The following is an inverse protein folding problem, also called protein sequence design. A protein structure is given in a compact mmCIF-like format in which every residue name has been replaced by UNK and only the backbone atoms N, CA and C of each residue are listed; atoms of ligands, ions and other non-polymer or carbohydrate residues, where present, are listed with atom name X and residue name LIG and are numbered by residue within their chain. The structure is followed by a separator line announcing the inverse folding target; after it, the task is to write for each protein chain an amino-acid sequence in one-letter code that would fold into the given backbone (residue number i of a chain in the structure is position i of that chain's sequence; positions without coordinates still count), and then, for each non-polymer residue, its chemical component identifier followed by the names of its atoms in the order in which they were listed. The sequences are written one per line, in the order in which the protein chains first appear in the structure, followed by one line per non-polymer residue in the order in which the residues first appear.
data_IF_176322938428
#
_entry.id   IF_176322938428
#
_cell.length_a   1.000
_cell.length_b   1.000
_cell.length_c   1.000
_cell.angle_alpha   90.00
_cell.angle_beta   90.00
_cell.angle_gamma   90.00
#
_symmetry.space_group_name_H-M   'P 1'
#
loop_
_entity.id
_entity.type
_entity.pdbx_description
1 polymer ?
#
# COMPACT_ATOMS: atom_id res chain seq x y z
N UNK A 1 -13.77 -12.64 28.27
CA UNK A 1 -12.62 -13.44 27.15
C UNK A 1 -12.62 -11.85 26.37
N UNK A 2 -11.97 -11.25 25.62
CA UNK A 2 -11.51 -10.46 25.08
C UNK A 2 -11.50 -11.22 23.45
N UNK A 3 -13.05 -10.89 22.59
CA UNK A 3 -13.05 -12.11 21.26
C UNK A 3 -12.07 -11.54 20.25
N UNK A 4 -11.07 -12.21 19.98
CA UNK A 4 -9.75 -11.85 19.60
C UNK A 4 -10.01 -11.91 17.98
N UNK A 5 -10.11 -10.82 17.01
CA UNK A 5 -10.79 -10.66 15.89
C UNK A 5 -9.93 -11.44 15.03
N UNK A 6 -10.00 -12.41 14.07
CA UNK A 6 -9.19 -12.58 13.06
C UNK A 6 -8.96 -11.68 12.02
N UNK A 7 -7.82 -11.40 11.45
CA UNK A 7 -7.57 -10.66 10.33
C UNK A 7 -7.15 -11.47 9.32
N UNK A 8 -7.70 -10.92 7.89
CA UNK A 8 -7.40 -10.97 6.79
C UNK A 8 -7.17 -10.36 5.91
N UNK A 9 -6.56 -10.42 4.62
CA UNK A 9 -6.40 -9.76 3.95
C UNK A 9 -6.25 -10.15 2.32
N UNK A 10 -7.15 -9.18 1.30
CA UNK A 10 -7.02 -10.04 -0.06
C UNK A 10 -7.49 -8.76 -1.34
N UNK A 11 -7.91 -9.15 -2.36
CA UNK A 11 -7.94 -8.49 -3.17
C UNK A 11 -8.91 -8.51 -4.35
N UNK A 12 -9.00 -7.44 -4.88
CA UNK A 12 -10.29 -7.47 -6.47
C UNK A 12 -8.81 -7.45 -7.82
N UNK A 13 -8.90 -8.90 -7.71
CA UNK A 13 -7.76 -8.50 -8.99
C UNK A 13 -8.35 -8.57 -10.39
N UNK A 14 -7.87 -7.80 -11.22
CA UNK A 14 -7.92 -7.09 -12.84
C UNK A 14 -7.47 -7.43 -13.48
N UNK A 15 -7.69 -7.27 -14.79
CA UNK A 15 -7.13 -7.16 -16.05
C UNK A 15 -7.73 -6.42 -17.00
N UNK A 16 -7.68 -6.11 -18.07
CA UNK A 16 -8.31 -5.76 -19.76
C UNK A 16 -7.95 -7.10 -20.65
N UNK A 17 -8.84 -7.04 -21.50
CA UNK A 17 -9.06 -8.18 -22.22
C UNK A 17 -9.84 -7.54 -23.67
N UNK A 18 -8.87 -7.10 -24.19
CA UNK A 18 -9.81 -5.83 -25.75
C UNK A 18 -9.96 -5.01 -25.08
N UNK A 19 -9.74 -4.51 -24.16
CA UNK A 19 -10.57 -3.07 -23.62
C UNK A 19 -11.74 -3.18 -22.32
N UNK A 20 -11.98 -4.57 -22.34
CA UNK A 20 -12.91 -4.71 -21.65
C UNK A 20 -12.25 -5.52 -20.57
N UNK A 21 -12.79 -5.02 -19.39
CA UNK A 21 -12.77 -5.40 -17.52
C UNK A 21 -13.25 -6.78 -17.37
N UNK A 22 -12.08 -7.52 -16.96
CA UNK A 22 -12.41 -8.76 -16.14
C UNK A 22 -11.91 -8.95 -14.82
N UNK A 23 -12.65 -9.31 -14.24
CA UNK A 23 -12.24 -10.16 -12.58
C UNK A 23 -11.81 -11.22 -12.25
N UNK A 24 -10.92 -11.62 -11.62
CA UNK A 24 -10.31 -13.09 -11.25
C UNK A 24 -11.41 -13.70 -10.03
N UNK A 25 -11.80 -14.74 -10.01
CA UNK A 25 -12.68 -15.07 -8.85
C UNK A 25 -11.53 -16.60 -8.73
N UNK A 26 -11.98 -17.11 -7.42
CA UNK A 26 -11.24 -18.62 -7.11
C UNK A 26 -12.59 -19.43 -7.16
N UNK A 27 -12.30 -20.39 -7.39
CA UNK A 27 -13.07 -21.50 -7.10
C UNK A 27 -12.56 -22.79 -5.83
N UNK A 28 -13.18 -22.23 -5.04
CA UNK A 28 -12.48 -23.20 -3.57
C UNK A 28 -12.93 -24.83 -3.66
N UNK A 29 -11.80 -25.35 -3.53
CA UNK A 29 -12.50 -27.29 -3.11
C UNK A 29 -13.18 -27.57 -2.23
N UNK A 30 -12.76 -27.11 -0.76
CA UNK A 30 -12.96 -27.42 0.34
C UNK A 30 -14.50 -26.78 0.90
N UNK A 31 -14.96 -25.94 -0.17
CA UNK A 31 -16.10 -25.16 0.58
C UNK A 31 -17.54 -25.05 -0.87
N UNK A 32 -17.08 -25.50 -1.75
CA UNK A 32 -17.55 -25.61 -3.21
C UNK A 32 -18.25 -24.23 -3.62
N UNK A 33 -17.57 -23.21 -3.37
CA UNK A 33 -17.84 -21.36 -3.51
C UNK A 33 -16.87 -20.94 -4.34
N UNK A 34 -17.40 -19.69 -4.89
CA UNK A 34 -16.45 -18.74 -5.46
C UNK A 34 -16.48 -17.76 -4.84
N UNK A 35 -15.45 -17.14 -4.24
CA UNK A 35 -14.86 -16.11 -4.12
C UNK A 35 -13.66 -14.99 -4.22
N UNK A 36 -13.36 -13.76 -4.11
CA UNK A 36 -12.39 -12.99 -4.46
C UNK A 36 -10.93 -13.66 -3.56
N UNK A 37 -9.67 -13.75 -4.21
CA UNK A 37 -8.95 -14.31 -3.34
C UNK A 37 -8.65 -13.66 -2.23
N UNK A 38 -8.13 -14.52 -1.29
CA UNK A 38 -8.20 -13.50 0.33
C UNK A 38 -7.88 -15.03 1.48
N UNK A 39 -6.53 -14.57 2.24
CA UNK A 39 -6.34 -15.10 3.57
C UNK A 39 -6.16 -14.61 4.39
N UNK A 40 -5.69 -15.34 5.69
CA UNK A 40 -5.43 -14.59 7.33
C UNK A 40 -3.78 -13.98 6.78
N UNK A 41 -3.92 -13.57 7.90
CA UNK A 41 -2.93 -12.54 8.55
C UNK A 41 -1.56 -13.55 9.32
N UNK A 42 -0.54 -13.67 8.70
CA UNK A 42 0.49 -14.66 9.14
C UNK A 42 1.03 -13.65 10.47
N UNK A 43 1.54 -14.72 11.55
CA UNK A 43 2.58 -13.94 12.90
C UNK A 43 3.26 -12.85 12.26
N UNK A 44 3.46 -11.59 12.59
CA UNK A 44 4.86 -10.86 12.58
C UNK A 44 4.01 -10.11 11.01
N UNK A 45 2.96 -10.25 10.58
CA UNK A 45 2.48 -9.94 9.54
C UNK A 45 1.58 -8.66 9.15
N UNK A 46 1.84 -7.67 8.28
CA UNK A 46 0.97 -6.50 8.06
C UNK A 46 0.02 -6.63 7.08
N UNK A 47 -0.81 -6.49 7.14
CA UNK A 47 -2.38 -6.85 6.24
C UNK A 47 -1.57 -6.47 4.51
N UNK A 48 -1.28 -5.49 4.00
CA UNK A 48 -0.81 -5.55 2.68
C UNK A 48 -0.09 -6.39 2.36
N UNK A 49 0.86 -6.86 2.92
CA UNK A 49 1.91 -7.71 2.68
C UNK A 49 1.09 -8.87 2.46
N UNK A 50 0.06 -9.40 3.47
CA UNK A 50 -0.79 -10.64 3.71
C UNK A 50 -1.35 -10.76 1.86
N UNK A 51 -1.96 -9.36 2.22
CA UNK A 51 -3.11 -9.23 0.73
C UNK A 51 -2.04 -10.22 -0.65
N UNK A 52 -0.90 -9.65 -0.56
CA UNK A 52 -0.17 -9.68 -2.07
C UNK A 52 0.35 -11.27 -1.95
N UNK A 53 0.41 -11.57 -0.63
CA UNK A 53 0.98 -13.37 -0.61
C UNK A 53 -0.10 -13.81 -0.78
N UNK A 54 -1.46 -14.33 0.09
CA UNK A 54 -2.45 -14.87 -0.71
C UNK A 54 -2.89 -14.58 -2.17
N UNK A 55 -2.79 -13.74 -2.40
CA UNK A 55 -3.18 -13.68 -3.76
C UNK A 55 -2.16 -14.44 -4.87
N UNK A 56 -0.50 -14.71 -4.62
CA UNK A 56 0.05 -15.26 -4.91
C UNK A 56 -0.06 -16.81 -4.66
N UNK A 57 -0.44 -16.73 -3.33
CA UNK A 57 -0.49 -18.44 -2.75
C UNK A 57 -1.53 -19.19 -3.96
N UNK A 58 -2.69 -18.33 -3.72
CA UNK A 58 -4.28 -18.93 -3.90
C UNK A 58 -3.95 -18.86 -6.02
N UNK A 59 -3.42 -17.99 -6.51
CA UNK A 59 -3.51 -17.62 -7.67
C UNK A 59 -2.17 -17.80 -8.80
N UNK A 60 -1.05 -17.81 -8.13
CA UNK A 60 0.35 -17.95 -8.97
C UNK A 60 0.64 -16.70 -8.93
N UNK A 61 -0.02 -15.36 -9.28
CA UNK A 61 0.12 -14.02 -9.73
C UNK A 61 0.64 -13.60 -9.06
N UNK A 62 1.94 -12.61 -9.01
CA UNK A 62 2.21 -11.52 -8.65
C UNK A 62 1.78 -10.31 -8.91
N UNK A 63 0.91 -9.33 -7.50
CA UNK A 63 0.67 -8.18 -8.30
C UNK A 63 1.02 -7.01 -7.24
N UNK A 64 1.07 -5.92 -7.50
CA UNK A 64 0.90 -4.87 -6.50
C UNK A 64 -0.07 -4.02 -5.96
N UNK A 65 -0.62 -3.69 -5.32
CA UNK A 65 -1.36 -3.16 -4.66
C UNK A 65 -1.93 -1.67 -5.06
N UNK A 66 -3.15 -1.59 -5.79
CA UNK A 66 -3.57 -0.24 -6.01
C UNK A 66 -4.77 0.10 -4.60
N UNK A 67 -5.94 0.83 -5.11
CA UNK A 67 -6.51 1.57 -3.67
C UNK A 67 -7.43 0.81 -3.05
N UNK A 68 -7.66 0.69 -1.78
CA UNK A 68 -8.38 0.23 -1.10
C UNK A 68 -9.78 0.51 -1.42
N UNK A 69 -10.29 -1.09 -1.52
CA UNK A 69 -11.70 -1.25 -2.14
C UNK A 69 -13.14 -1.79 -1.19
N UNK A 70 -12.40 -1.96 0.23
CA UNK A 70 -13.40 -1.82 1.29
C UNK A 70 -13.09 -3.18 2.65
N UNK A 71 -13.99 -3.32 3.31
CA UNK A 71 -13.65 -3.86 4.38
C UNK A 71 -14.83 -5.06 5.00
N UNK A 72 -14.68 -6.10 4.41
CA UNK A 72 -15.85 -7.09 5.12
C UNK A 72 -15.66 -7.64 6.40
N UNK A 73 -16.66 -7.60 7.33
CA UNK A 73 -16.97 -8.12 8.90
C UNK A 73 -17.97 -8.92 9.01
N UNK A 74 -17.46 -10.00 9.36
CA UNK A 74 -18.76 -11.13 10.25
C UNK A 74 -18.24 -12.13 10.88
N UNK A 75 -19.20 -12.54 11.94
CA UNK A 75 -18.68 -13.66 12.65
C UNK A 75 -18.47 -14.98 11.72
N UNK A 76 -17.33 -15.21 12.69
CA UNK A 76 -17.36 -16.77 12.59
C UNK A 76 -18.07 -18.00 13.19
N UNK A 77 -18.70 -19.13 13.18
CA UNK A 77 -19.15 -20.36 13.82
C UNK A 77 -18.50 -20.47 15.17
N UNK A 78 -17.33 -19.57 15.94
CA UNK A 78 -16.57 -20.04 16.97
C UNK A 78 -16.95 -18.98 17.54
N UNK A 79 -17.75 -17.94 17.27
CA UNK A 79 -18.34 -16.30 17.32
C UNK A 79 -17.23 -15.21 17.32
N UNK A 80 -16.26 -15.83 17.28
CA UNK A 80 -15.13 -14.87 16.70
C UNK A 80 -15.61 -13.89 15.34
N UNK A 81 -14.97 -12.69 15.83
CA UNK A 81 -15.47 -11.45 14.69
C UNK A 81 -13.73 -11.81 13.13
N UNK A 82 -14.51 -12.11 12.04
CA UNK A 82 -13.47 -11.78 11.08
C UNK A 82 -13.36 -10.45 10.29
N UNK A 83 -11.97 -10.12 10.42
CA UNK A 83 -12.20 -8.99 9.65
C UNK A 83 -11.57 -8.93 8.20
N UNK A 84 -11.65 -8.82 6.91
CA UNK A 84 -11.28 -8.69 5.60
C UNK A 84 -10.87 -7.63 5.33
N UNK A 85 -9.56 -7.27 5.42
CA UNK A 85 -9.25 -5.92 4.14
C UNK A 85 -9.02 -6.88 2.44
N UNK A 86 -9.89 -5.43 1.58
CA UNK A 86 -9.66 -6.02 0.03
C UNK A 86 -8.87 -4.49 -0.26
N UNK A 87 -7.99 -4.90 -1.42
CA UNK A 87 -7.38 -3.66 -2.35
C UNK A 87 -7.52 -3.96 -3.76
N UNK A 88 -7.62 -2.83 -4.80
CA UNK A 88 -7.63 -3.13 -6.11
C UNK A 88 -6.43 -3.37 -6.66
N UNK A 89 -5.79 -4.84 -8.00
CA UNK A 89 -5.13 -5.24 -7.82
C UNK A 89 -4.71 -5.80 -9.38
N UNK A 90 -4.18 -4.89 -10.06
CA UNK A 90 -3.72 -5.20 -11.41
C UNK A 90 -2.79 -6.33 -11.53
N UNK A 91 -3.68 -7.28 -12.56
CA UNK A 91 -2.77 -8.31 -12.58
C UNK A 91 -1.99 -7.83 -14.06
N UNK A 92 -0.43 -7.91 -14.67
CA UNK A 92 -0.16 -7.49 -15.92
C UNK A 92 -0.60 -9.05 -16.47
N UNK A 93 -0.07 -8.42 -18.13
CA UNK A 93 0.40 -9.59 -19.01
C UNK A 93 1.15 -10.93 -18.70
N UNK A 94 2.71 -10.22 -18.09
CA UNK A 94 3.37 -10.65 -18.21
C UNK A 94 3.13 -11.65 -16.31
N UNK A 95 2.59 -11.10 -15.26
CA UNK A 95 2.25 -11.90 -14.33
C UNK A 95 1.38 -12.71 -14.43
N UNK A 96 0.73 -12.69 -15.45
CA UNK A 96 -0.23 -14.31 -15.67
C UNK A 96 0.57 -15.18 -16.52
N UNK A 97 1.13 -14.62 -17.61
CA UNK A 97 2.20 -15.35 -18.14
C UNK A 97 2.87 -16.22 -17.00
N UNK A 98 3.88 -15.64 -16.03
CA UNK A 98 4.51 -16.31 -15.27
C UNK A 98 3.97 -17.16 -13.98
N UNK A 99 2.56 -17.02 -14.13
CA UNK A 99 2.01 -17.86 -12.97
C UNK A 99 1.76 -19.42 -13.61
N UNK A 100 2.56 -19.85 -12.28
CA UNK A 100 2.44 -21.38 -12.06
C UNK A 100 1.41 -21.98 -11.11
N UNK A 101 0.20 -21.42 -11.23
CA UNK A 101 -0.75 -22.30 -10.27
C UNK A 101 -1.05 -23.32 -10.97
N UNK A 102 -0.98 -24.35 -9.80
CA UNK A 102 -1.76 -25.93 -10.55
C UNK A 102 -2.84 -25.86 -9.43
N UNK A 103 -4.05 -26.07 -9.39
CA UNK A 103 -5.27 -26.69 -8.62
C UNK A 103 -4.54 -27.76 -7.49
N UNK A 104 -5.34 -27.03 -6.43
CA UNK A 104 -4.36 -27.88 -5.20
C UNK A 104 -5.65 -28.19 -4.25
N UNK A 105 -5.32 -28.59 -3.27
CA UNK A 105 -6.90 -28.53 -1.67
C UNK A 105 -7.82 -27.58 -1.19
N UNK A 106 -7.02 -26.59 -1.88
CA UNK A 106 -7.73 -24.94 -1.17
C UNK A 106 -8.42 -24.26 -2.25
N UNK A 107 -7.94 -24.40 -3.40
CA UNK A 107 -8.58 -23.78 -4.98
C UNK A 107 -8.64 -24.62 -6.23
N UNK A 108 -9.41 -25.13 -6.25
CA UNK A 108 -9.87 -25.96 -7.58
C UNK A 108 -9.57 -25.24 -9.04
N UNK A 109 -10.00 -24.30 -9.03
CA UNK A 109 -9.98 -23.59 -10.21
C UNK A 109 -9.35 -21.63 -10.22
N UNK A 110 -9.27 -21.26 -11.53
CA UNK A 110 -8.95 -20.10 -11.33
C UNK A 110 -10.21 -19.18 -12.68
N UNK A 111 -10.73 -18.11 -12.57
CA UNK A 111 -11.83 -18.03 -13.79
C UNK A 111 -11.50 -16.35 -14.01
N UNK A 112 -11.22 -16.09 -15.07
CA UNK A 112 -11.37 -14.35 -15.37
C UNK A 112 -12.79 -14.09 -16.29
N UNK A 113 -13.56 -13.17 -15.42
CA UNK A 113 -14.97 -13.08 -15.68
C UNK A 113 -15.24 -11.36 -15.95
N UNK A 114 -16.48 -11.04 -16.65
CA UNK A 114 -16.89 -10.05 -16.83
C UNK A 114 -17.31 -9.54 -15.45
N UNK A 115 -17.75 -8.07 -15.21
CA UNK A 115 -18.10 -7.77 -13.67
C UNK A 115 -19.37 -8.18 -13.72
N UNK A 116 -20.06 -8.47 -14.70
CA UNK A 116 -21.60 -9.07 -14.70
C UNK A 116 -21.79 -10.12 -14.33
N UNK A 117 -20.57 -10.99 -14.88
CA UNK A 117 -20.61 -12.46 -14.46
C UNK A 117 -20.20 -12.67 -13.21
N UNK A 118 -19.04 -11.86 -12.59
CA UNK A 118 -18.29 -11.96 -11.11
C UNK A 118 -19.90 -11.83 -10.14
N UNK A 119 -20.72 -10.91 -10.72
CA UNK A 119 -21.68 -10.62 -10.04
C UNK A 119 -22.67 -11.95 -9.65
N UNK A 120 -22.58 -12.99 -10.37
CA UNK A 120 -23.70 -13.85 -10.38
C UNK A 120 -22.90 -14.79 -9.83
N UNK A 121 -21.81 -15.01 -9.63
CA UNK A 121 -20.55 -16.11 -9.17
C UNK A 121 -20.13 -16.31 -7.83
N UNK A 122 -19.79 -14.58 -6.99
CA UNK A 122 -19.75 -15.05 -6.20
C UNK A 122 -20.24 -15.48 -5.09
N UNK A 123 -19.93 -16.27 -4.61
CA UNK A 123 -21.17 -17.12 -3.71
C UNK A 123 -21.71 -16.21 -2.29
N UNK A 124 -21.07 -14.77 -1.89
CA UNK A 124 -21.18 -14.03 -0.38
C UNK A 124 -21.45 -12.88 -0.79
N UNK A 125 -22.35 -13.00 -0.25
CA UNK A 125 -22.98 -10.43 -0.38
C UNK A 125 -21.90 -9.64 -0.33
N UNK A 126 -21.13 -10.29 1.05
CA UNK A 126 -19.98 -9.47 1.30
C UNK A 126 -18.64 -9.36 0.55
N UNK A 127 -18.36 -9.99 -0.83
CA UNK A 127 -17.75 -10.39 -1.64
C UNK A 127 -18.16 -9.32 -3.17
N UNK A 128 -19.52 -9.24 -3.35
CA UNK A 128 -20.20 -8.42 -3.72
C UNK A 128 -20.27 -7.21 -3.44
N UNK A 129 -20.00 -6.36 -2.27
CA UNK A 129 -20.14 -5.41 -1.90
C UNK A 129 -19.07 -4.65 -2.28
N UNK A 130 -17.48 -5.28 -1.91
CA UNK A 130 -16.50 -5.39 -2.08
C UNK A 130 -16.25 -5.53 -3.72
N UNK A 131 -16.71 -5.85 -4.52
CA UNK A 131 -16.97 -5.99 -6.36
C UNK A 131 -17.34 -4.62 -6.62
N UNK A 132 -18.46 -4.05 -5.79
CA UNK A 132 -19.55 -2.57 -6.48
C UNK A 132 -18.70 -1.47 -5.99
N UNK A 133 -18.13 -2.29 -4.60
CA UNK A 133 -17.20 -0.78 -4.04
C UNK A 133 -16.07 -0.51 -5.27
N UNK A 134 -14.91 -1.27 -5.61
CA UNK A 134 -14.47 -1.70 -6.84
C UNK A 134 -15.05 -0.80 -8.10
N UNK A 135 -16.32 -1.30 -8.67
CA UNK A 135 -16.72 -0.71 -9.68
C UNK A 135 -16.87 0.66 -9.91
N UNK A 136 -17.42 1.33 -8.57
CA UNK A 136 -17.26 2.39 -8.29
C UNK A 136 -16.66 3.55 -8.72
N UNK A 137 -15.08 3.20 -8.53
CA UNK A 137 -13.82 3.98 -8.73
C UNK A 137 -13.82 3.74 -10.60
N UNK A 138 -14.12 2.56 -10.77
CA UNK A 138 -13.76 2.29 -12.20
C UNK A 138 -14.63 3.10 -13.11
N UNK A 139 -16.29 3.71 -12.68
CA UNK A 139 -17.59 4.14 -13.24
C UNK A 139 -16.64 5.78 -12.94
N UNK A 140 -16.01 6.05 -11.98
CA UNK A 140 -15.64 7.24 -11.97
C UNK A 140 -13.84 7.39 -12.56
N UNK A 141 -13.39 6.44 -13.66
CA UNK A 141 -12.71 6.44 -14.33
C UNK A 141 -11.13 6.33 -13.66
N UNK A 142 -11.46 5.99 -12.64
CA UNK A 142 -10.08 5.52 -11.83
C UNK A 142 -9.93 4.02 -11.96
N UNK A 143 -9.57 3.55 -12.52
CA UNK A 143 -9.31 2.22 -12.78
C UNK A 143 -7.90 1.41 -12.27
N UNK A 144 -6.65 2.33 -13.14
CA UNK A 144 -5.22 2.65 -12.68
C UNK A 144 -4.71 3.80 -12.01
N UNK A 145 -4.06 3.36 -10.73
CA UNK A 145 -3.23 4.04 -9.47
C UNK A 145 -1.77 3.70 -9.32
N UNK A 146 -1.14 5.00 -9.10
CA UNK A 146 0.37 4.60 -8.99
C UNK A 146 0.03 5.35 -6.95
N UNK A 147 0.66 4.67 -6.08
CA UNK A 147 1.01 5.20 -5.15
C UNK A 147 2.45 6.20 -4.92
N UNK A 148 1.95 7.46 -4.01
CA UNK A 148 3.21 8.17 -3.15
C UNK A 148 2.98 7.76 -1.92
N UNK A 149 4.02 6.95 -1.69
CA UNK A 149 4.28 6.79 -0.06
C UNK A 149 5.16 7.71 0.58
N UNK A 150 4.22 8.41 1.44
CA UNK A 150 5.25 9.36 2.76
C UNK A 150 5.33 8.34 3.91
N UNK A 151 6.43 8.27 4.49
CA UNK A 151 7.03 7.49 5.34
C UNK A 151 7.94 8.54 6.17
N UNK A 152 7.42 8.47 7.57
CA UNK A 152 8.15 8.85 8.96
C UNK A 152 9.63 7.72 9.30
N UNK A 153 10.70 8.53 9.21
CA UNK A 153 11.91 7.37 9.44
C UNK A 153 11.55 6.93 10.91
N UNK A 154 12.22 5.72 10.86
CA UNK A 154 11.85 5.07 12.23
C UNK A 154 12.66 5.32 13.36
N UNK A 155 12.32 5.33 14.66
CA UNK A 155 12.74 5.55 15.98
C UNK A 155 14.01 5.67 16.14
N UNK A 156 14.60 6.93 16.30
CA UNK A 156 15.91 7.72 16.37
C UNK A 156 16.56 7.56 17.85
N UNK A 157 17.78 7.54 18.14
CA UNK A 157 17.91 7.92 19.95
C UNK A 157 17.51 9.22 20.02
N UNK A 158 17.61 10.26 21.09
CA UNK A 158 16.52 10.96 21.43
C UNK A 158 17.51 11.97 21.17
N UNK A 159 17.36 13.22 20.73
CA UNK A 159 18.24 14.78 20.72
C UNK A 159 18.93 14.90 22.43
N UNK A 160 18.58 14.70 23.18
CA UNK A 160 18.60 14.83 24.35
C UNK A 160 19.89 14.24 24.73
N UNK A 161 20.04 12.48 24.47
CA UNK A 161 21.29 11.73 24.29
C UNK A 161 22.04 11.76 23.17
N UNK A 162 22.25 12.89 22.28
CA UNK A 162 22.99 13.43 21.27
C UNK A 162 24.08 13.87 21.38
N UNK A 163 25.10 13.78 21.40
CA UNK A 163 26.00 15.31 21.41
C UNK A 163 26.28 15.57 19.53
N UNK A 164 26.33 14.66 18.65
CA UNK A 164 26.79 15.59 17.14
C UNK A 164 25.53 16.39 16.88
N UNK A 165 25.79 16.18 15.47
CA UNK A 165 24.84 16.62 14.82
C UNK A 165 23.56 16.69 14.36
N UNK A 166 22.53 16.57 14.59
CA UNK A 166 21.37 16.00 14.76
C UNK A 166 20.61 15.23 13.25
N UNK A 167 21.02 15.79 12.25
CA UNK A 167 21.35 14.98 10.74
C UNK A 167 21.76 13.75 10.80
N UNK A 168 23.26 13.57 11.44
CA UNK A 168 23.90 12.31 11.68
C UNK A 168 22.77 11.05 12.88
N UNK A 169 22.29 11.94 13.71
CA UNK A 169 21.37 10.77 14.39
C UNK A 169 20.97 9.51 13.78
N UNK A 170 21.60 8.39 14.54
CA UNK A 170 21.14 7.30 14.18
C UNK A 170 19.70 7.08 14.31
N UNK A 171 19.46 5.36 14.12
CA UNK A 171 18.19 4.89 14.53
C UNK A 171 18.79 3.99 15.80
N UNK A 172 17.22 3.79 16.58
CA UNK A 172 18.05 2.88 17.62
C UNK A 172 17.05 1.58 17.57
N UNK A 173 17.56 0.46 17.72
CA UNK A 173 17.43 -1.12 17.59
C UNK A 173 16.37 -0.96 17.76
N UNK A 174 14.90 -0.69 17.95
CA UNK A 174 13.47 -0.27 17.64
C UNK A 174 13.50 0.34 16.73
N UNK A 175 14.05 0.90 16.29
CA UNK A 175 13.77 1.82 14.85
C UNK A 175 14.22 0.89 13.73
N UNK A 176 15.29 0.29 14.11
CA UNK A 176 16.03 -1.16 13.39
C UNK A 176 14.93 -1.79 13.05
N UNK A 177 14.05 -2.47 13.76
CA UNK A 177 13.11 -3.47 13.95
C UNK A 177 12.02 -3.01 12.98
N UNK A 178 11.41 -1.51 13.33
CA UNK A 178 10.42 -0.95 12.56
C UNK A 178 11.03 -0.79 11.07
N UNK A 179 11.69 -0.20 10.79
CA UNK A 179 12.80 -0.32 9.31
C UNK A 179 12.13 -1.68 8.89
N UNK A 180 12.78 -3.16 9.16
CA UNK A 180 12.80 -3.65 8.54
C UNK A 180 11.21 -4.26 7.94
N UNK A 181 10.08 -4.08 9.20
CA UNK A 181 8.71 -4.58 9.50
C UNK A 181 8.37 -3.75 8.18
N UNK A 182 8.62 -2.72 7.92
CA UNK A 182 7.66 -1.92 6.46
C UNK A 182 8.05 -2.48 4.85
N UNK A 183 9.12 -3.19 4.83
CA UNK A 183 9.73 -3.46 4.01
C UNK A 183 8.82 -3.96 3.12
N UNK A 184 8.33 -5.27 3.02
CA UNK A 184 6.87 -6.24 2.94
C UNK A 184 5.49 -5.13 2.29
N UNK A 185 5.40 -4.54 3.37
CA UNK A 185 4.41 -3.61 2.92
C UNK A 185 4.50 -2.75 1.47
N UNK A 186 5.49 -2.29 2.16
CA UNK A 186 5.80 -1.06 0.87
C UNK A 186 6.20 -1.68 -0.14
N UNK A 187 7.03 -3.08 -0.81
CA UNK A 187 6.99 -4.00 -1.87
C UNK A 187 5.18 -4.26 -2.19
N UNK A 188 4.78 -4.50 -0.98
CA UNK A 188 3.26 -5.23 -1.84
C UNK A 188 2.17 -3.79 -2.51
N UNK A 189 3.05 -2.62 -1.82
CA UNK A 189 2.17 -1.23 -2.74
C UNK A 189 3.07 -1.22 -4.28
N UNK A 190 4.02 -2.16 -4.56
CA UNK A 190 5.03 -1.63 -6.26
C UNK A 190 6.10 -0.71 -5.62
N UNK A 191 6.35 -0.37 -4.41
CA UNK A 191 7.66 0.66 -4.39
C UNK A 191 8.90 0.58 -5.49
N UNK A 192 8.81 1.31 -6.35
CA UNK A 192 9.71 1.12 -7.09
C UNK A 192 10.96 2.21 -7.01
N UNK A 193 10.97 3.41 -6.32
CA UNK A 193 11.92 4.71 -6.17
C UNK A 193 11.55 4.84 -5.09
N UNK A 194 12.96 5.22 -4.57
CA UNK A 194 13.03 5.48 -2.88
C UNK A 194 13.89 6.87 -3.09
N UNK A 195 13.46 7.99 -2.66
CA UNK A 195 13.82 9.42 -1.96
C UNK A 195 13.69 9.05 -0.27
N UNK A 196 14.73 10.28 0.04
CA UNK A 196 15.03 10.06 1.47
C UNK A 196 15.73 11.92 1.67
N UNK A 197 15.11 12.18 2.92
CA UNK A 197 15.90 13.01 3.73
C UNK A 197 17.45 12.45 3.42
N UNK A 198 18.42 13.17 3.24
CA UNK A 198 19.54 13.00 3.83
C UNK A 198 20.12 12.64 5.05
N UNK A 199 19.18 12.87 5.91
CA UNK A 199 19.70 12.47 7.14
C UNK A 199 19.67 11.16 7.76
N UNK A 200 20.41 10.53 8.25
CA UNK A 200 20.89 9.39 8.52
C UNK A 200 19.83 8.02 8.94
N UNK A 201 19.11 8.59 10.30
CA UNK A 201 17.84 7.91 10.63
C UNK A 201 16.68 7.51 9.18
N UNK A 202 16.97 8.79 8.06
CA UNK A 202 16.05 9.12 7.27
C UNK A 202 16.24 7.79 6.38
N UNK A 203 17.79 7.47 6.01
CA UNK A 203 18.24 6.62 4.97
C UNK A 203 18.41 4.99 5.04
N UNK A 204 18.62 4.86 6.93
CA UNK A 204 19.01 3.97 7.43
C UNK A 204 17.56 3.34 7.55
N UNK A 205 16.21 4.22 7.45
CA UNK A 205 14.94 3.80 7.57
C UNK A 205 14.73 2.99 6.24
N UNK A 206 14.96 3.49 4.82
CA UNK A 206 14.62 2.75 3.46
C UNK A 206 15.62 2.03 2.98
N UNK A 207 16.89 1.76 4.05
CA UNK A 207 17.85 0.99 3.78
C UNK A 207 18.01 -0.22 3.19
N UNK A 208 17.05 -1.28 3.83
CA UNK A 208 16.50 -2.77 3.61
C UNK A 208 15.33 -3.04 2.84
N UNK A 209 14.76 -1.93 2.29
CA UNK A 209 13.82 -1.55 1.06
C UNK A 209 14.84 -1.36 -0.07
N UNK A 210 15.41 -0.35 0.07
CA UNK A 210 16.20 -0.18 -1.25
C UNK A 210 17.22 -1.54 -1.75
N UNK A 211 17.92 -2.15 -0.68
CA UNK A 211 18.35 -3.78 -1.05
C UNK A 211 17.40 -4.73 -1.66
N UNK A 212 16.04 -5.02 -1.11
CA UNK A 212 15.29 -5.72 -1.24
C UNK A 212 14.75 -5.18 -2.97
N UNK A 213 14.80 -4.00 -3.29
CA UNK A 213 14.41 -3.19 -4.76
C UNK A 213 16.04 -3.13 -5.79
N UNK A 214 17.09 -3.63 -4.80
CA UNK A 214 17.99 -3.97 -6.06
C UNK A 214 18.21 -2.08 -6.51
N UNK A 215 17.71 -1.12 -6.28
CA UNK A 215 17.37 0.37 -6.04
C UNK A 215 18.26 1.30 -5.05
N UNK A 216 19.04 2.19 -5.70
CA UNK A 216 19.83 2.99 -4.58
C UNK A 216 18.94 3.68 -4.00
N UNK A 217 19.26 4.27 -2.74
CA UNK A 217 18.28 5.67 -2.04
C UNK A 217 18.70 6.64 -2.82
N UNK A 218 17.81 7.74 -3.31
CA UNK A 218 18.12 8.61 -3.92
C UNK A 218 17.87 9.96 -2.55
N UNK A 219 19.34 10.24 -2.10
CA UNK A 219 19.25 10.78 -0.92
C UNK A 219 19.10 12.58 -1.64
N UNK A 220 18.58 13.54 -0.64
CA UNK A 220 18.42 14.87 -1.04
C UNK A 220 17.77 15.61 0.25
N UNK A 221 18.87 17.60 0.60
CA UNK A 221 18.42 17.86 1.26
C UNK A 221 16.72 18.41 1.04
N UNK A 222 16.21 18.31 0.09
CA UNK A 222 15.49 19.14 -0.12
C UNK A 222 13.60 18.93 0.21
N UNK A 223 14.17 17.61 1.52
CA UNK A 223 12.67 17.43 2.00
C UNK A 223 13.34 16.96 3.21
N UNK A 224 14.44 17.83 4.07
CA UNK A 224 15.37 17.54 5.01
C UNK A 224 14.46 18.49 6.18
N UNK A 225 14.65 17.84 7.38
CA UNK A 225 14.18 18.79 8.32
C UNK A 225 15.27 20.46 8.39
N UNK A 226 16.48 20.09 8.45
CA UNK A 226 17.30 20.87 8.58
C UNK A 226 16.94 21.90 6.76
N UNK A 227 16.87 21.49 6.06
CA UNK A 227 16.25 22.64 4.79
C UNK A 227 15.09 23.46 5.04
N UNK A 228 14.09 22.50 5.67
CA UNK A 228 12.64 23.19 5.95
C UNK A 228 12.83 23.70 7.41
N UNK A 229 13.59 23.72 8.27
CA UNK A 229 13.66 24.79 9.46
C UNK A 229 14.16 26.04 9.04
N UNK A 230 15.21 25.92 7.38
CA UNK A 230 15.79 27.23 7.29
C UNK A 230 15.33 28.07 6.08
N UNK A 231 14.20 27.90 5.92
CA UNK A 231 13.66 28.01 4.63
C UNK A 231 14.20 27.55 2.68
N UNK A 232 15.07 26.60 3.30
CA UNK A 232 15.73 26.41 2.03
C UNK A 232 15.21 24.71 1.26
N UNK A 233 14.73 24.06 2.15
CA UNK A 233 13.37 23.01 1.31
C UNK A 233 12.47 23.19 -0.15
N UNK A 234 12.97 22.58 -0.66
CA UNK A 234 12.11 22.58 -2.44
C UNK A 234 11.43 21.28 -2.33
N UNK A 235 10.18 21.22 -1.48
CA UNK A 235 9.68 19.85 -1.22
C UNK A 235 8.44 19.73 -2.65
N UNK A 236 8.02 21.09 -2.85
CA UNK A 236 7.25 21.40 -4.15
C UNK A 236 7.96 20.32 -5.58
N UNK A 237 9.33 20.72 -5.48
CA UNK A 237 9.90 20.23 -6.89
C UNK A 237 9.97 18.80 -6.90
N UNK A 238 10.33 18.59 -5.63
CA UNK A 238 10.45 16.50 -5.14
C UNK A 238 9.11 16.30 -5.37
N UNK A 239 8.21 16.60 -4.55
CA UNK A 239 6.39 15.98 -4.83
C UNK A 239 6.36 15.95 -6.32
N UNK A 240 6.62 17.55 -7.15
CA UNK A 240 5.95 17.73 -8.26
C UNK A 240 6.78 16.73 -9.52
N UNK A 241 7.97 16.28 -9.13
CA UNK A 241 9.00 15.33 -10.28
C UNK A 241 8.14 13.57 -9.66
N UNK A 242 7.63 13.45 -8.53
CA UNK A 242 7.03 12.31 -8.76
C UNK A 242 5.57 12.42 -8.89
N UNK A 243 5.01 12.98 -9.16
CA UNK A 243 3.41 12.96 -9.20
C UNK A 243 3.61 13.03 -10.74
N UNK A 244 4.59 14.12 -11.89
CA UNK A 244 4.66 13.91 -13.46
C UNK A 244 5.01 12.69 -13.70
N UNK A 245 5.85 11.69 -13.00
CA UNK A 245 6.01 10.50 -13.19
C UNK A 245 5.37 9.55 -13.44
N UNK A 246 4.84 9.25 -12.47
CA UNK A 246 3.33 8.41 -12.62
C UNK A 246 3.99 6.96 -11.95
N UNK A 247 4.54 6.96 -11.56
CA UNK A 247 5.93 6.27 -11.00
C UNK A 247 5.36 5.81 -9.47
N UNK A 248 5.43 4.28 -8.54
CA UNK A 248 5.44 4.34 -7.22
C UNK A 248 6.37 4.96 -7.21
N UNK A 249 6.98 5.57 -5.67
CA UNK A 249 7.75 6.15 -4.92
C UNK A 249 7.35 6.57 -3.30
N UNK A 250 8.56 5.52 -2.93
CA UNK A 250 8.94 5.99 -1.15
C UNK A 250 9.16 7.72 -1.21
N UNK A 251 8.85 8.59 -0.22
CA UNK A 251 9.18 9.70 0.13
C UNK A 251 9.78 9.87 1.82
N UNK A 252 11.10 8.87 2.12
CA UNK A 252 10.84 9.04 3.50
C UNK A 252 11.78 10.62 4.02
N UNK A 253 10.83 11.00 5.24
CA UNK A 253 10.97 12.58 5.64
C UNK A 253 11.13 12.61 7.12
N UNK A 254 10.47 13.52 7.76
CA UNK A 254 10.93 13.57 9.44
C UNK A 254 9.12 14.19 9.68
N UNK A 255 8.71 13.88 10.95
CA UNK A 255 7.78 14.63 11.21
C UNK A 255 6.95 16.01 10.75
N UNK A 256 7.98 16.72 11.32
CA UNK A 256 7.29 18.11 11.08
C UNK A 256 7.28 18.74 9.45
N UNK A 257 8.04 17.59 8.27
CA UNK A 257 7.69 18.03 6.79
C UNK A 257 6.64 16.97 6.24
N UNK A 258 6.64 16.07 7.06
CA UNK A 258 5.33 15.29 6.55
C UNK A 258 3.98 16.07 5.66
N UNK A 259 3.83 16.51 7.21
CA UNK A 259 2.72 17.68 6.37
C UNK A 259 2.66 18.55 5.04
N UNK A 260 3.66 19.30 4.79
CA UNK A 260 4.12 19.81 3.62
C UNK A 260 4.26 18.99 2.72
N UNK A 261 4.94 17.73 2.19
CA UNK A 261 4.86 17.02 1.38
C UNK A 261 3.46 16.49 1.22
N UNK A 262 2.80 16.38 2.10
CA UNK A 262 0.82 16.12 2.26
C UNK A 262 0.30 17.03 0.94
N UNK A 263 0.62 18.27 1.58
CA UNK A 263 -0.26 19.48 1.37
C UNK A 263 0.64 19.63 -0.30
N UNK A 264 2.12 19.39 -0.85
CA UNK A 264 1.95 19.40 -2.18
C UNK A 264 1.94 18.47 -3.14
N UNK A 265 1.83 17.18 -2.42
CA UNK A 265 0.77 16.26 -3.57
C UNK A 265 -0.20 16.55 -3.48
N UNK A 266 -1.37 17.73 -2.98
CA UNK A 266 -2.64 17.70 -2.77
C UNK A 266 -2.65 18.72 -3.84
N UNK A 267 -1.52 20.09 -3.73
CA UNK A 267 -1.49 21.06 -4.62
C UNK A 267 -0.82 20.58 -6.27
N UNK A 268 -0.25 19.35 -6.48
CA UNK A 268 0.35 18.94 -7.73
C UNK A 268 -1.06 18.04 -8.53
N UNK A 269 -2.05 17.78 -7.21
CA UNK A 269 -3.03 16.94 -8.42
C UNK A 269 -4.41 17.98 -8.37
N UNK A 270 -4.10 19.01 -7.71
CA UNK A 270 -5.67 19.50 -7.73
C UNK A 270 -6.76 19.23 -6.59
N UNK A 271 -6.42 18.70 -5.46
CA UNK A 271 -7.10 18.31 -4.83
C UNK A 271 -7.58 19.51 -3.47
N UNK A 272 -8.58 19.54 -2.98
CA UNK A 272 -9.23 20.37 -2.21
C UNK A 272 -8.42 20.33 -0.55
N UNK A 273 -7.77 21.08 -0.23
CA UNK A 273 -7.10 20.67 1.13
C UNK A 273 -7.80 20.63 2.29
N UNK A 274 -8.16 19.38 3.44
CA UNK A 274 -9.01 19.15 4.84
C UNK A 274 -7.98 18.39 5.43
N UNK A 275 -8.56 18.54 6.18
CA UNK A 275 -8.36 17.68 7.81
C UNK A 275 -7.64 16.59 7.54
N UNK A 276 -8.08 15.75 6.66
CA UNK A 276 -7.59 14.51 6.63
C UNK A 276 -6.46 14.27 5.93
N UNK A 277 -6.11 15.18 5.44
CA UNK A 277 -4.18 15.30 5.24
C UNK A 277 -3.47 15.19 6.29
N UNK A 278 -4.02 16.21 7.48
CA UNK A 278 -3.31 16.42 8.08
C UNK A 278 -3.21 15.41 9.59
N UNK A 279 -4.57 14.33 9.62
CA UNK A 279 -4.54 13.25 9.80
C UNK A 279 -3.53 12.32 9.34
N UNK A 280 -3.86 12.03 8.10
CA UNK A 280 -2.64 10.91 7.15
C UNK A 280 -0.84 11.72 7.16
N UNK A 281 -0.61 12.50 7.95
CA UNK A 281 0.95 13.31 7.97
C UNK A 281 1.30 12.93 9.56
N UNK A 282 0.20 12.71 10.31
CA UNK A 282 0.84 12.61 11.76
C UNK A 282 1.11 11.22 12.22
N UNK A 283 2.24 10.99 11.05
CA UNK A 283 2.87 9.31 11.28
C UNK A 283 3.85 9.30 12.74
N UNK A 284 3.17 7.96 13.52
CA UNK A 284 4.45 7.43 14.29
C UNK A 284 5.97 6.88 13.36
N UNK A 285 6.25 6.70 14.12
CA UNK A 285 8.08 6.37 13.58
C UNK A 285 7.91 5.23 12.88
N UNK A 286 8.26 5.12 11.61
CA UNK A 286 8.16 4.55 10.46
C UNK A 286 6.89 3.67 10.19
N UNK A 287 5.62 4.66 10.50
CA UNK A 287 4.08 4.47 9.98
C UNK A 287 4.19 5.55 8.98
N UNK A 288 3.52 5.02 8.01
CA UNK A 288 3.83 5.77 6.49
C UNK A 288 2.54 6.16 6.03
N UNK A 289 2.46 7.05 4.96
CA UNK A 289 1.12 6.84 4.49
C UNK A 289 0.83 6.44 2.82
N UNK A 290 0.01 5.75 2.17
CA UNK A 290 -0.19 5.83 0.80
C UNK A 290 -0.97 6.08 0.28
N UNK A 291 -0.46 7.39 -0.74
CA UNK A 291 -0.81 8.25 -1.37
C UNK A 291 -1.43 7.98 -2.78
N UNK A 292 -2.77 7.10 -3.07
CA UNK A 292 -3.01 6.87 -4.37
C UNK A 292 -3.67 7.94 -5.13
N UNK A 293 -2.72 7.75 -6.43
CA UNK A 293 -3.22 8.89 -7.33
C UNK A 293 -3.37 8.12 -8.93
N UNK A 294 -4.52 8.75 -9.56
CA UNK A 294 -5.13 8.06 -11.08
C UNK A 294 -3.36 8.47 -11.85
N UNK A 295 -3.27 6.92 -12.42
CA UNK A 295 -1.93 6.66 -13.16
C UNK A 295 -2.85 7.49 -14.87
N UNK A 296 -3.83 7.81 -15.40
CA UNK A 296 -4.51 8.00 -16.06
C UNK A 296 -4.84 9.89 -15.82
N UNK A 297 -4.89 9.82 -14.94
CA UNK A 297 -5.40 11.62 -14.58
C UNK A 297 -4.97 11.86 -13.36
N UNK A 298 -3.42 12.24 -13.51
CA UNK A 298 -3.12 12.55 -11.91
C UNK A 298 -3.25 13.77 -11.38
N UNK A 299 -4.06 14.81 -12.21
CA UNK A 299 -4.57 15.80 -12.02
C UNK A 299 -6.38 16.13 -11.43
N UNK A 300 -7.15 15.26 -11.64
CA UNK A 300 -8.18 14.34 -11.02
C UNK A 300 -8.40 14.42 -9.26
N UNK A 301 -6.99 14.67 -8.81
CA UNK A 301 -7.02 15.39 -7.56
C UNK A 301 -6.36 13.49 -7.03
N UNK A 302 -6.49 12.98 -5.43
CA UNK A 302 -6.05 12.05 -4.27
C UNK A 302 -7.40 11.19 -4.47
N UNK A 303 -7.22 9.92 -5.18
CA UNK A 303 -8.39 9.08 -5.06
C UNK A 303 -8.45 8.76 -4.21
N UNK A 304 -7.32 7.97 -3.08
CA UNK A 304 -7.51 7.80 -1.81
C UNK A 304 -6.26 7.70 -1.01
N UNK A 305 -6.23 7.81 0.79
CA UNK A 305 -4.80 7.89 1.21
C UNK A 305 -5.64 6.73 2.47
N UNK A 306 -4.56 5.90 2.29
CA UNK A 306 -4.13 4.94 3.81
C UNK A 306 -3.16 5.03 4.91
N UNK A 307 -2.90 4.63 5.58
CA UNK A 307 -2.19 5.04 6.79
C UNK A 307 -1.96 3.77 7.50
N UNK A 308 -0.62 3.17 7.60
CA UNK A 308 -0.10 1.96 8.14
C UNK A 308 0.69 2.21 9.21
N UNK A 309 0.77 1.66 10.21
CA UNK A 309 1.88 1.63 11.50
C UNK A 309 2.49 0.22 11.89
N UNK A 310 3.81 -0.12 11.45
CA UNK A 310 4.46 -0.97 11.73
C UNK A 310 4.14 -1.92 12.77
N UNK A 311 3.84 -3.28 12.68
CA UNK A 311 4.03 -4.49 13.87
C UNK A 311 5.33 -4.46 14.37
N UNK A 312 5.21 -4.48 15.35
CA UNK A 312 6.47 -4.40 16.31
C UNK A 312 6.80 -5.68 17.07
#
# INVERSE_FOLDING_TARGET
MTDTAVYAAGAVIWRLVEGKLHILVIHRTAYADVTLPKGKVDPGEMLAETAVREVFEETGIRVALGIPVGVSRYRMPNKRQKIVHYWSAQATDDAIRASRFVPNKEVAALEWVTPKRARTYLSYPVDLEILDAFLKFVDDGVLRTFPLIVLRHGKAVSRDSWSGPDALRPLTARGTRQAHAIVGPLLAFGARRVISSDAVRCVTTVTSLAAALGKPVRRTELISQDAWEQGRADIRAVVGKRVRSGKPAVLCSHGPVLPEIMSEIALATGTLRGSYLGSASTLDFAAFSVVHLSATNPGSGIVAIETHTPKE
#
